data_IF_994147102845
#
_entry.id   IF_994147102845
#
_cell.length_a   1.000
_cell.length_b   1.000
_cell.length_c   1.000
_cell.angle_alpha   90.00
_cell.angle_beta   90.00
_cell.angle_gamma   90.00
#
_symmetry.space_group_name_H-M   'P 1'
#
loop_
_entity.id
_entity.type
_entity.pdbx_description
1 polymer ?
#
# COMPACT_ATOMS: atom_id res chain seq x y z
N UNK A 1 -5.25 -42.22 21.78
CA UNK A 1 -4.57 -42.46 20.49
C UNK A 1 -4.04 -41.23 20.35
N UNK A 2 -2.52 -41.25 20.13
CA UNK A 2 -2.19 -39.10 20.43
C UNK A 2 -1.67 -39.82 18.63
N UNK A 3 -2.37 -39.06 17.49
CA UNK A 3 -1.44 -38.50 16.82
C UNK A 3 -1.39 -37.55 16.30
N UNK A 4 0.36 -37.93 16.52
CA UNK A 4 1.73 -36.64 16.32
C UNK A 4 1.24 -36.51 14.50
N UNK A 5 0.97 -35.17 14.17
CA UNK A 5 1.07 -34.66 12.90
C UNK A 5 2.62 -34.40 12.95
N UNK A 6 3.52 -35.58 11.80
CA UNK A 6 4.50 -35.26 11.56
C UNK A 6 4.61 -34.52 10.13
N UNK A 7 4.71 -33.18 9.94
CA UNK A 7 4.97 -32.62 9.10
C UNK A 7 6.72 -32.44 8.81
N UNK A 8 7.02 -33.54 8.22
CA UNK A 8 8.18 -33.81 7.25
C UNK A 8 8.58 -32.59 6.31
N UNK A 9 9.51 -31.78 6.72
CA UNK A 9 9.88 -30.99 5.88
C UNK A 9 10.92 -31.68 4.72
N UNK A 10 10.20 -31.78 3.36
CA UNK A 10 10.51 -32.66 2.19
C UNK A 10 11.53 -32.02 1.32
N UNK A 11 10.84 -30.56 1.16
CA UNK A 11 10.76 -29.15 0.22
C UNK A 11 12.01 -28.34 0.22
N UNK A 12 12.79 -29.00 1.29
CA UNK A 12 14.07 -27.76 1.35
C UNK A 12 15.31 -28.77 1.23
N UNK A 13 14.93 -30.14 1.12
CA UNK A 13 16.23 -30.61 0.36
C UNK A 13 16.20 -30.59 -1.48
N UNK A 14 15.61 -30.23 -2.22
CA UNK A 14 16.40 -29.26 -3.75
C UNK A 14 16.79 -28.57 -3.98
N UNK A 15 17.13 -27.70 -2.89
CA UNK A 15 17.93 -26.21 -2.79
C UNK A 15 19.15 -26.46 -3.25
N UNK A 16 19.90 -27.55 -3.17
CA UNK A 16 21.27 -27.68 -3.21
C UNK A 16 22.04 -28.07 -4.66
N UNK A 17 21.50 -27.31 -5.49
CA UNK A 17 22.46 -26.81 -7.17
C UNK A 17 22.35 -25.76 -7.89
N UNK A 18 21.83 -24.74 -6.76
CA UNK A 18 22.36 -23.36 -7.40
C UNK A 18 23.80 -23.23 -7.74
N UNK A 19 24.24 -23.27 -8.78
CA UNK A 19 25.02 -23.30 -9.76
C UNK A 19 25.68 -21.14 -9.71
N UNK A 20 26.87 -21.62 -8.86
CA UNK A 20 27.74 -20.28 -8.72
C UNK A 20 28.06 -19.84 -9.84
N UNK A 21 27.54 -19.73 -11.05
CA UNK A 21 27.56 -18.84 -12.30
C UNK A 21 27.64 -17.90 -11.86
N UNK A 22 28.66 -16.89 -12.39
CA UNK A 22 28.42 -15.56 -12.63
C UNK A 22 27.41 -15.08 -12.77
N UNK A 23 26.10 -14.38 -11.73
CA UNK A 23 25.21 -13.70 -12.48
C UNK A 23 25.45 -12.76 -13.24
N UNK A 24 24.84 -13.39 -14.44
CA UNK A 24 24.67 -12.41 -15.59
C UNK A 24 24.38 -11.10 -15.40
N UNK A 25 24.94 -10.15 -15.55
CA UNK A 25 24.17 -8.80 -15.36
C UNK A 25 23.42 -8.88 -16.32
N UNK A 26 22.11 -9.41 -17.01
CA UNK A 26 21.72 -9.68 -17.79
C UNK A 26 21.05 -8.32 -18.06
N UNK A 27 21.64 -7.66 -19.32
CA UNK A 27 20.86 -7.13 -20.10
C UNK A 27 20.59 -5.58 -19.05
N UNK A 28 21.03 -4.22 -19.47
CA UNK A 28 20.40 -3.28 -19.65
C UNK A 28 19.09 -3.03 -20.34
N UNK A 29 18.25 -3.11 -19.72
CA UNK A 29 16.97 -3.11 -20.45
C UNK A 29 16.95 -2.16 -19.97
N UNK A 30 16.55 -0.88 -21.19
CA UNK A 30 16.90 0.62 -21.05
C UNK A 30 15.56 1.39 -20.69
N UNK A 31 16.04 1.23 -19.23
CA UNK A 31 14.83 2.26 -18.38
C UNK A 31 14.46 3.05 -18.85
N UNK A 32 13.05 2.69 -19.37
CA UNK A 32 12.47 4.15 -19.48
C UNK A 32 12.35 5.29 -18.47
N UNK A 33 12.74 6.00 -18.45
CA UNK A 33 12.37 7.39 -17.32
C UNK A 33 11.00 7.71 -17.38
N UNK A 34 10.75 7.79 -16.01
CA UNK A 34 9.69 8.09 -15.10
C UNK A 34 9.67 9.27 -16.33
N UNK A 35 8.21 9.96 -16.26
CA UNK A 35 7.55 11.08 -16.98
C UNK A 35 7.97 12.34 -15.69
N UNK A 36 8.96 13.36 -16.32
CA UNK A 36 9.26 14.68 -15.72
C UNK A 36 8.75 15.13 -14.15
N UNK A 37 7.59 15.21 -14.66
CA UNK A 37 6.24 16.01 -13.56
C UNK A 37 6.64 14.67 -12.43
N UNK A 38 6.21 13.45 -12.64
CA UNK A 38 6.54 12.58 -11.48
C UNK A 38 8.11 12.58 -10.75
N UNK A 39 8.86 12.65 -11.91
CA UNK A 39 10.36 12.72 -11.41
C UNK A 39 10.72 13.70 -9.91
N UNK A 40 9.98 15.12 -10.65
CA UNK A 40 10.21 16.12 -10.15
C UNK A 40 9.59 16.32 -8.61
N UNK A 41 8.15 15.51 -8.44
CA UNK A 41 7.28 15.15 -7.73
C UNK A 41 8.07 14.35 -6.16
N UNK A 42 8.24 13.03 -7.12
CA UNK A 42 9.38 12.37 -5.73
C UNK A 42 10.97 13.15 -4.88
N UNK A 43 11.07 13.90 -6.07
CA UNK A 43 12.12 14.35 -5.68
C UNK A 43 12.19 15.59 -4.53
N UNK A 44 10.75 16.57 -4.83
CA UNK A 44 10.29 17.30 -3.45
C UNK A 44 9.85 16.83 -2.52
N UNK A 45 9.95 15.32 -2.45
CA UNK A 45 8.92 14.53 -1.39
C UNK A 45 10.32 14.58 -0.48
N UNK A 46 11.75 14.35 -0.87
CA UNK A 46 12.92 14.62 -0.38
C UNK A 46 12.86 13.13 0.73
N UNK A 47 12.31 12.39 0.34
CA UNK A 47 12.11 10.82 1.23
C UNK A 47 13.04 9.85 -0.22
N UNK A 48 14.04 10.05 0.03
CA UNK A 48 15.34 8.49 -0.91
C UNK A 48 15.19 8.68 -2.05
N UNK A 49 14.98 9.97 -2.55
CA UNK A 49 14.38 9.87 -4.10
C UNK A 49 15.00 9.28 -5.18
N UNK A 50 16.00 8.82 -5.04
CA UNK A 50 16.65 8.02 -6.32
C UNK A 50 16.60 6.59 -6.00
N UNK A 51 16.12 6.34 -4.57
CA UNK A 51 15.42 4.89 -4.39
C UNK A 51 14.35 4.48 -4.87
N UNK A 52 13.62 5.57 -4.55
CA UNK A 52 12.09 5.50 -5.09
C UNK A 52 12.00 5.52 -6.94
N UNK A 53 12.73 6.18 -7.02
CA UNK A 53 13.09 6.39 -8.57
C UNK A 53 12.95 5.28 -9.20
N UNK A 54 14.26 4.41 -8.42
CA UNK A 54 14.72 3.25 -8.85
C UNK A 54 13.66 2.00 -9.14
N UNK A 55 12.62 2.16 -7.53
CA UNK A 55 12.04 1.35 -7.24
C UNK A 55 11.08 1.22 -8.38
N UNK A 56 10.31 2.50 -8.96
CA UNK A 56 9.64 2.73 -10.07
C UNK A 56 9.77 2.51 -10.93
N UNK A 57 10.60 2.41 -11.84
CA UNK A 57 11.42 2.23 -13.48
C UNK A 57 11.94 0.70 -13.25
N UNK A 58 12.27 0.11 -12.14
CA UNK A 58 12.27 -1.17 -12.37
C UNK A 58 11.34 -1.93 -12.21
N UNK A 59 9.84 -1.84 -11.25
CA UNK A 59 8.16 -2.04 -11.39
C UNK A 59 8.13 -1.63 -12.77
N UNK A 60 8.12 -0.62 -13.28
CA UNK A 60 7.69 -0.50 -14.60
C UNK A 60 7.98 -1.90 -15.84
N UNK A 61 9.37 -1.70 -15.90
CA UNK A 61 10.24 -2.69 -16.58
C UNK A 61 9.33 -2.22 -18.50
N UNK A 62 9.65 -0.87 -18.53
CA UNK A 62 9.58 -0.17 -19.56
C UNK A 62 8.09 0.10 -20.02
N UNK A 63 7.08 -0.05 -19.23
CA UNK A 63 5.23 0.35 -19.88
C UNK A 63 5.39 1.59 -19.28
N UNK A 64 4.49 2.74 -19.98
CA UNK A 64 4.67 4.05 -19.91
C UNK A 64 3.50 4.35 -18.57
N UNK A 65 3.75 5.23 -17.71
CA UNK A 65 2.53 5.77 -16.49
C UNK A 65 1.90 6.97 -17.17
N UNK A 66 0.34 6.44 -17.27
CA UNK A 66 -0.36 7.20 -17.63
C UNK A 66 -0.51 8.35 -16.60
N UNK A 67 -0.95 7.41 -15.23
CA UNK A 67 -1.07 8.37 -13.75
C UNK A 67 -0.61 7.73 -12.23
N UNK A 68 -0.49 8.70 -11.90
CA UNK A 68 0.12 8.49 -10.54
C UNK A 68 -0.27 9.20 -9.25
N UNK A 69 0.44 8.55 -7.88
CA UNK A 69 0.06 9.39 -6.89
C UNK A 69 0.54 9.19 -5.44
N UNK A 70 1.41 9.86 -5.22
CA UNK A 70 2.59 9.73 -4.27
C UNK A 70 1.83 10.02 -2.87
N UNK A 71 2.16 9.35 -1.90
CA UNK A 71 1.68 9.77 -0.77
C UNK A 71 2.75 9.15 0.34
N UNK A 72 3.02 10.53 1.16
CA UNK A 72 4.07 10.15 2.40
C UNK A 72 3.35 10.32 3.75
N UNK A 73 3.70 9.55 4.46
CA UNK A 73 3.00 9.50 5.51
C UNK A 73 4.23 9.39 6.58
N UNK A 74 4.11 9.99 7.89
CA UNK A 74 4.90 10.42 8.89
C UNK A 74 3.95 9.54 10.23
N UNK A 75 4.26 8.82 10.88
CA UNK A 75 3.86 8.02 12.20
C UNK A 75 4.84 8.65 13.33
N UNK A 76 4.38 9.02 14.66
CA UNK A 76 4.92 9.03 15.82
C UNK A 76 5.16 7.79 16.56
N UNK A 77 5.96 7.17 16.75
CA UNK A 77 5.62 6.40 17.58
C UNK A 77 6.80 6.32 19.24
N UNK A 78 6.80 6.49 20.29
CA UNK A 78 8.08 6.28 21.39
C UNK A 78 8.63 7.35 21.14
N UNK A 79 8.63 8.38 21.17
CA UNK A 79 9.54 9.90 20.45
C UNK A 79 10.66 9.17 19.22
N UNK A 80 10.04 8.18 18.31
CA UNK A 80 10.73 7.99 16.86
C UNK A 80 9.38 8.56 16.02
N UNK A 81 10.07 9.35 14.88
CA UNK A 81 9.41 8.96 13.39
C UNK A 81 9.54 8.17 12.22
N UNK A 82 8.47 7.56 12.56
CA UNK A 82 8.53 6.28 11.03
C UNK A 82 7.87 7.47 9.89
N UNK A 83 8.72 7.15 8.90
CA UNK A 83 8.33 7.68 7.50
C UNK A 83 7.70 6.26 6.32
N UNK A 84 6.80 6.78 5.77
CA UNK A 84 6.69 5.37 4.66
C UNK A 84 5.81 6.18 3.43
N UNK A 85 6.29 5.95 2.69
CA UNK A 85 5.85 6.51 1.42
C UNK A 85 5.03 5.15 0.57
N UNK A 86 4.05 5.76 0.05
CA UNK A 86 3.59 4.94 -1.20
C UNK A 86 3.53 5.66 -2.40
N UNK A 87 4.10 4.85 -3.22
CA UNK A 87 3.83 5.50 -4.90
C UNK A 87 2.86 4.37 -5.58
N UNK A 88 1.59 5.28 -6.43
CA UNK A 88 1.28 4.08 -6.54
C UNK A 88 1.10 4.46 -8.68
N UNK A 89 0.99 3.79 -9.44
CA UNK A 89 1.16 4.09 -10.55
C UNK A 89 0.14 3.62 -11.57
N UNK A 90 -0.50 4.04 -12.52
CA UNK A 90 -1.23 3.50 -13.21
C UNK A 90 -0.52 3.18 -14.71
N UNK A 91 -0.41 2.49 -15.37
CA UNK A 91 -0.52 1.52 -16.85
C UNK A 91 -1.47 1.71 -17.62
N UNK A 92 -1.48 1.38 -19.17
CA UNK A 92 -2.38 0.98 -19.67
C UNK A 92 -2.80 -0.65 -18.86
N UNK A 93 -2.38 -1.65 -18.16
CA UNK A 93 -2.63 -2.75 -18.58
C UNK A 93 -2.45 -3.47 -16.94
N UNK A 94 -1.91 -2.45 -15.99
CA UNK A 94 -1.66 -2.82 -14.24
C UNK A 94 -1.88 -1.59 -13.74
N UNK A 95 -1.81 -2.00 -12.27
CA UNK A 95 -1.53 -0.92 -11.01
C UNK A 95 -0.26 -1.63 -10.39
N UNK A 96 0.68 -0.29 -10.04
CA UNK A 96 1.85 -0.82 -9.65
C UNK A 96 1.54 0.30 -8.31
N UNK A 97 1.68 -0.67 -7.33
CA UNK A 97 2.10 -0.35 -6.15
C UNK A 97 3.87 -0.39 -5.49
N UNK A 98 4.04 0.73 -4.72
CA UNK A 98 5.47 1.10 -4.13
C UNK A 98 5.46 1.28 -2.74
N UNK A 99 5.99 0.69 -1.78
CA UNK A 99 6.20 1.29 -0.68
C UNK A 99 8.36 1.04 -0.10
N UNK A 100 7.94 2.45 0.40
CA UNK A 100 9.24 2.49 0.83
C UNK A 100 9.04 3.21 2.51
N UNK A 101 9.67 2.50 3.35
CA UNK A 101 9.79 2.81 5.01
C UNK A 101 11.50 2.83 5.05
N UNK A 102 11.40 3.55 6.11
CA UNK A 102 12.56 3.92 6.97
C UNK A 102 12.86 2.74 7.93
N UNK A 103 14.08 2.39 8.31
CA UNK A 103 14.39 1.30 9.52
C UNK A 103 15.35 1.81 9.68
N UNK A 104 15.40 2.05 11.35
CA UNK A 104 16.90 2.11 11.96
C UNK A 104 17.54 0.65 12.42
N UNK A 105 18.22 0.11 12.26
CA UNK A 105 18.69 -1.21 12.63
C UNK A 105 20.20 -0.58 12.83
N UNK A 106 20.58 -1.52 14.53
CA UNK A 106 22.30 -1.55 14.87
C UNK A 106 22.65 0.33 14.74
N UNK A 107 22.25 1.09 14.59
CA UNK A 107 22.36 2.66 14.87
C UNK A 107 22.33 3.05 13.17
N UNK A 108 22.00 2.29 11.81
CA UNK A 108 22.35 2.50 10.85
C UNK A 108 20.80 2.46 10.41
N UNK A 109 20.95 3.97 9.48
CA UNK A 109 19.52 4.30 8.79
C UNK A 109 19.32 3.32 7.66
N UNK A 110 18.61 2.39 7.23
CA UNK A 110 18.20 1.58 6.24
C UNK A 110 16.73 1.94 5.32
N UNK A 111 16.58 1.25 4.33
CA UNK A 111 15.47 1.41 3.96
C UNK A 111 14.98 -0.04 3.40
N UNK A 112 13.43 -0.46 3.77
CA UNK A 112 13.07 -1.10 3.10
C UNK A 112 11.90 -0.28 1.33
N UNK A 113 12.35 -1.70 0.52
CA UNK A 113 11.21 -0.97 -0.66
C UNK A 113 10.79 -2.59 -0.78
N UNK A 114 9.34 -1.96 -1.14
CA UNK A 114 8.51 -3.25 -2.23
C UNK A 114 7.42 -2.67 -3.14
N UNK A 115 7.15 -3.41 -3.95
CA UNK A 115 6.47 -3.15 -5.65
C UNK A 115 5.64 -4.70 -5.58
N UNK A 116 4.33 -4.43 -5.85
CA UNK A 116 3.34 -5.00 -5.83
C UNK A 116 2.91 -4.66 -7.34
N UNK A 117 3.17 -5.48 -8.49
CA UNK A 117 2.06 -5.37 -9.58
C UNK A 117 0.65 -6.13 -9.70
N UNK A 118 -0.13 -5.54 -10.24
CA UNK A 118 -1.99 -5.40 -10.10
C UNK A 118 -2.48 -5.42 -11.67
N UNK A 119 -2.83 -6.76 -12.11
CA UNK A 119 -3.62 -6.04 -13.17
C UNK A 119 -4.50 -5.46 -13.26
N UNK A 120 -5.57 -4.46 -14.02
CA UNK A 120 -6.42 -3.40 -13.42
C UNK A 120 -7.72 -4.68 -13.62
N UNK A 121 -7.59 -5.95 -14.33
CA UNK A 121 -8.68 -6.49 -13.78
C UNK A 121 -8.80 -7.38 -12.97
N UNK A 122 -8.05 -7.49 -12.14
CA UNK A 122 -7.84 -8.37 -10.84
C UNK A 122 -8.54 -6.68 -9.77
N UNK A 123 -8.73 -5.50 -9.95
CA UNK A 123 -8.72 -4.47 -9.21
C UNK A 123 -10.61 -4.62 -8.94
N UNK A 124 -10.99 -5.02 -7.60
CA UNK A 124 -12.20 -5.65 -7.72
C UNK A 124 -13.22 -4.48 -7.00
N UNK A 125 -12.59 -3.52 -6.19
CA UNK A 125 -13.53 -2.46 -5.98
C UNK A 125 -12.38 -1.24 -5.55
N UNK A 126 -12.37 0.41 -6.11
CA UNK A 126 -12.30 1.41 -5.94
C UNK A 126 -13.52 2.45 -4.90
N UNK A 127 -13.06 2.56 -3.90
CA UNK A 127 -13.82 3.18 -3.02
C UNK A 127 -13.09 5.18 -2.78
N UNK A 128 -13.78 6.31 -3.05
CA UNK A 128 -13.23 7.50 -2.77
C UNK A 128 -14.40 8.54 -2.02
N UNK A 129 -13.78 7.89 -0.57
CA UNK A 129 -14.36 8.97 0.55
C UNK A 129 -14.37 9.97 0.75
N UNK A 130 -15.19 11.19 0.68
CA UNK A 130 -14.84 12.79 1.21
C UNK A 130 -15.11 13.40 2.58
N UNK A 131 -15.15 14.11 3.15
CA UNK A 131 -15.68 14.48 4.00
C UNK A 131 -15.46 15.94 3.77
N UNK A 132 -17.04 16.61 3.67
CA UNK A 132 -16.73 17.97 2.98
C UNK A 132 -17.40 18.77 4.46
N UNK A 133 -16.81 19.97 4.23
CA UNK A 133 -17.12 21.00 5.29
C UNK A 133 -17.85 21.80 5.19
N UNK A 134 -19.25 22.17 5.49
CA UNK A 134 -20.62 23.04 5.02
C UNK A 134 -21.15 22.39 3.69
N UNK A 135 -21.38 21.29 3.86
CA UNK A 135 -22.24 20.75 2.34
C UNK A 135 -23.22 21.16 2.37
N UNK A 136 -24.62 21.74 2.99
CA UNK A 136 -25.47 22.83 2.74
C UNK A 136 -24.70 23.92 1.16
N UNK A 137 -24.27 24.26 1.53
CA UNK A 137 -23.32 25.63 0.63
C UNK A 137 -22.61 24.86 -0.77
N UNK A 138 -22.47 23.63 -0.67
CA UNK A 138 -21.26 22.73 -1.50
C UNK A 138 -21.09 23.59 -2.92
N UNK A 139 -20.34 23.69 -3.42
CA UNK A 139 -20.17 24.43 -5.29
C UNK A 139 -20.89 25.77 -5.23
N UNK A 140 -21.43 26.35 -3.95
CA UNK A 140 -21.17 28.06 -3.49
C UNK A 140 -20.69 28.93 -2.81
N UNK A 141 -20.52 28.47 -1.94
CA UNK A 141 -19.18 29.19 -0.88
C UNK A 141 -18.19 28.40 -0.70
N UNK A 142 -17.03 29.21 -1.03
CA UNK A 142 -15.65 28.51 -0.76
C UNK A 142 -15.36 28.48 -0.05
N UNK A 143 -15.82 28.39 1.83
CA UNK A 143 -15.60 27.81 2.88
C UNK A 143 -16.48 26.03 3.04
N UNK A 144 -16.93 25.95 1.88
CA UNK A 144 -17.37 24.63 1.65
C UNK A 144 -16.23 23.68 0.88
N UNK A 145 -15.69 22.94 1.41
CA UNK A 145 -14.82 22.37 0.92
C UNK A 145 -14.18 21.19 1.08
N UNK A 146 -13.77 20.59 0.44
CA UNK A 146 -13.29 18.98 1.14
C UNK A 146 -11.93 18.70 2.33
N UNK A 147 -12.15 18.31 3.54
CA UNK A 147 -11.32 18.24 4.42
C UNK A 147 -10.25 17.25 4.28
N UNK A 148 -11.07 16.33 3.90
CA UNK A 148 -10.21 15.02 4.08
C UNK A 148 -10.80 13.72 3.31
N UNK A 149 -9.96 13.55 2.89
CA UNK A 149 -10.23 12.58 1.36
C UNK A 149 -9.74 10.79 2.20
N UNK A 150 -10.13 9.90 1.77
CA UNK A 150 -9.97 8.06 1.47
C UNK A 150 -10.26 7.72 0.24
N UNK A 151 -8.98 7.03 -0.19
CA UNK A 151 -9.08 6.09 -1.74
C UNK A 151 -8.55 4.70 -0.70
N UNK A 152 -9.55 3.81 -1.09
CA UNK A 152 -9.66 2.54 -0.88
C UNK A 152 -9.53 1.80 -2.06
N UNK A 153 -8.83 1.00 -2.24
CA UNK A 153 -8.92 0.12 -3.40
C UNK A 153 -8.86 -1.30 -3.17
N UNK A 154 -9.12 -2.52 -3.37
CA UNK A 154 -8.95 -4.23 -3.60
C UNK A 154 -9.16 -5.17 -4.59
N UNK A 155 -7.90 -5.46 -4.18
CA UNK A 155 -7.65 -6.77 -5.25
C UNK A 155 -7.91 -7.72 -4.59
N UNK A 156 -8.32 -8.55 -3.78
CA UNK A 156 -8.60 -9.35 -3.13
C UNK A 156 -6.57 -10.24 -2.13
N UNK A 157 -5.44 -9.34 -2.33
CA UNK A 157 -4.62 -9.90 -1.54
C UNK A 157 -4.74 -10.15 -0.25
N UNK A 158 -5.65 -9.00 0.45
CA UNK A 158 -5.99 -8.64 2.14
C UNK A 158 -7.25 -8.88 2.68
N UNK A 159 -7.54 -9.10 3.57
CA UNK A 159 -9.09 -9.24 3.93
C UNK A 159 -9.17 -8.62 5.43
N UNK A 160 -9.68 -7.88 5.94
CA UNK A 160 -10.27 -7.49 7.09
C UNK A 160 -11.25 -8.28 7.71
N UNK A 161 -11.03 -9.41 8.69
CA UNK A 161 -12.29 -9.11 9.65
C UNK A 161 -12.41 -8.76 10.58
N UNK A 162 -13.10 -8.34 11.10
CA UNK A 162 -13.90 -7.21 12.27
C UNK A 162 -15.02 -8.48 13.04
N UNK A 163 -14.73 -9.29 14.33
CA UNK A 163 -15.63 -10.30 14.84
C UNK A 163 -16.11 -9.99 16.11
N UNK A 164 -17.09 -9.76 16.50
CA UNK A 164 -17.52 -9.73 18.23
C UNK A 164 -18.25 -10.87 18.49
N UNK A 165 -18.19 -10.68 19.52
CA UNK A 165 -19.32 -12.20 20.31
C UNK A 165 -20.99 -11.81 20.15
N UNK A 166 -21.66 -12.68 19.25
CA UNK A 166 -23.20 -12.77 18.79
C UNK A 166 -23.74 -12.77 20.39
N UNK A 167 -24.76 -12.19 20.17
CA UNK A 167 -25.79 -11.77 21.33
C UNK A 167 -26.73 -11.92 21.36
N UNK A 168 -27.85 -12.80 21.78
CA UNK A 168 -29.50 -12.70 21.97
C UNK A 168 -30.45 -11.48 22.78
N UNK A 169 -29.54 -10.77 23.07
CA UNK A 169 -30.07 -9.81 24.10
C UNK A 169 -31.08 -9.59 25.21
N UNK A 170 -30.95 -11.44 25.61
CA UNK A 170 -31.47 -12.17 27.08
C UNK A 170 -30.22 -12.20 28.15
N UNK A 171 -30.25 -10.87 28.71
CA UNK A 171 -29.41 -11.15 29.71
C UNK A 171 -28.97 -12.38 30.44
N UNK A 172 -29.84 -13.33 30.70
CA UNK A 172 -30.00 -14.76 31.50
C UNK A 172 -29.43 -15.49 30.48
N UNK A 173 -28.98 -15.42 29.43
CA UNK A 173 -28.89 -16.58 28.34
C UNK A 173 -27.51 -16.94 28.77
N UNK A 174 -26.62 -18.08 28.75
CA UNK A 174 -25.49 -18.59 28.74
C UNK A 174 -24.89 -19.53 27.79
N UNK A 175 -26.03 -19.56 27.03
CA UNK A 175 -25.33 -19.93 25.53
C UNK A 175 -24.32 -19.16 24.79
N UNK A 176 -23.62 -20.00 23.84
CA UNK A 176 -22.40 -19.78 23.13
C UNK A 176 -22.99 -19.56 21.85
N UNK A 177 -23.13 -18.11 21.55
CA UNK A 177 -24.35 -17.55 20.32
C UNK A 177 -22.84 -17.21 18.99
N UNK A 178 -21.73 -17.84 18.66
CA UNK A 178 -20.42 -17.44 18.68
C UNK A 178 -20.37 -16.03 17.95
N UNK A 179 -20.06 -15.62 17.15
CA UNK A 179 -19.83 -14.72 16.56
C UNK A 179 -20.34 -13.95 15.63
N UNK A 180 -20.72 -13.06 15.24
CA UNK A 180 -21.37 -11.67 14.18
C UNK A 180 -19.63 -11.00 13.80
N UNK A 181 -19.95 -10.48 12.81
CA UNK A 181 -18.91 -9.14 12.38
C UNK A 181 -19.12 -9.32 10.94
N UNK A 182 -18.06 -7.88 10.32
CA UNK A 182 -18.10 -7.73 8.84
C UNK A 182 -16.79 -8.49 8.59
N UNK A 183 -16.87 -8.73 6.89
CA UNK A 183 -16.07 -8.98 6.31
C UNK A 183 -15.72 -8.05 4.92
N UNK A 184 -14.30 -7.55 4.96
CA UNK A 184 -14.34 -6.57 3.89
C UNK A 184 -12.74 -6.31 3.35
N UNK A 185 -12.40 -6.07 1.80
CA UNK A 185 -11.45 -6.43 1.09
C UNK A 185 -10.43 -4.90 1.67
N UNK A 186 -9.28 -4.94 2.22
CA UNK A 186 -9.12 -3.59 2.61
C UNK A 186 -7.47 -4.21 2.43
N UNK A 187 -7.06 -3.95 1.01
CA UNK A 187 -5.33 -4.47 0.45
C UNK A 187 -4.75 -3.20 0.52
N UNK A 188 -5.63 -1.99 0.11
CA UNK A 188 -4.91 -0.14 0.46
C UNK A 188 -5.71 0.44 0.73
N UNK A 189 -5.53 1.43 1.95
CA UNK A 189 -6.31 2.66 2.10
C UNK A 189 -5.45 4.11 2.17
N UNK A 190 -5.53 4.78 1.71
CA UNK A 190 -4.59 5.77 1.76
C UNK A 190 -5.43 6.99 2.40
N UNK A 191 -5.26 7.76 3.10
CA UNK A 191 -6.17 8.57 3.84
C UNK A 191 -5.20 10.14 3.67
N UNK A 192 -6.24 10.80 3.32
CA UNK A 192 -5.43 12.53 2.52
C UNK A 192 -5.65 13.75 3.08
N UNK A 193 -5.33 14.77 3.32
CA UNK A 193 -6.12 15.83 4.14
C UNK A 193 -5.28 17.05 3.48
N UNK A 194 -5.83 18.34 3.13
CA UNK A 194 -5.42 19.39 2.82
C UNK A 194 -3.81 20.17 3.41
N UNK A 195 -4.24 19.95 4.57
CA UNK A 195 -3.07 20.46 5.29
C UNK A 195 -1.75 19.67 5.66
N UNK A 196 -1.57 18.08 5.33
CA UNK A 196 -0.68 17.37 5.18
C UNK A 196 -0.22 17.16 3.58
N UNK A 197 -1.52 16.83 2.42
CA UNK A 197 -0.75 16.76 1.44
C UNK A 197 -1.14 17.55 -0.20
N UNK A 198 -1.35 18.78 0.68
CA UNK A 198 -2.21 20.13 -0.27
C UNK A 198 -3.61 19.75 -0.75
N UNK A 199 -4.32 21.36 -1.11
CA UNK A 199 -4.92 21.27 -1.43
C UNK A 199 -5.77 20.81 -2.84
N UNK A 200 -4.60 20.85 -3.54
CA UNK A 200 -4.77 20.04 -5.07
C UNK A 200 -4.89 19.16 -5.04
N UNK A 201 -4.38 17.92 -3.74
CA UNK A 201 -4.75 16.77 -4.02
C UNK A 201 -5.90 16.03 -3.53
N UNK A 202 -6.47 16.67 -2.71
CA UNK A 202 -7.51 16.48 -2.24
C UNK A 202 -9.08 17.17 -2.53
#
# INVERSE_FOLDING_TARGET
MNGRFDMSWRLLDQASSWDDGPVSQSADQARVPLPAALAAEIQSCGFFPELVIDLAETSLAGDEVLDHLLHLEATFDNDEVHRHLTLILRTATRMLIGHTDERAEGGQLQAITSSESIPLSHVSSVVLTRVVQHPDRFGTDPASTTVEAWLQMTWGAVSRLELEPATCGDPMCTANHGYTGTFSGDDIVIRMSPAADGADQV
#
